data_IF_688765046699
#
_entry.id   IF_688765046699
#
_cell.length_a   1.000
_cell.length_b   1.000
_cell.length_c   1.000
_cell.angle_alpha   90.00
_cell.angle_beta   90.00
_cell.angle_gamma   90.00
#
_symmetry.space_group_name_H-M   'P 1'
#
loop_
_entity.id
_entity.type
_entity.pdbx_description
1 polymer ?
#
# COMPACT_ATOMS: atom_id res chain seq x y z
N UNK A 1 -82.39 -23.96 24.64
CA UNK A 1 -81.68 -24.58 25.06
C UNK A 1 -80.89 -25.47 24.38
N UNK A 2 -79.82 -26.23 23.69
CA UNK A 2 -77.91 -25.57 24.38
C UNK A 2 -77.30 -25.17 23.77
N UNK A 3 -76.61 -23.99 24.25
CA UNK A 3 -75.74 -23.20 23.43
C UNK A 3 -74.30 -23.97 22.86
N UNK A 4 -73.68 -24.42 21.06
CA UNK A 4 -72.58 -24.64 20.78
C UNK A 4 -71.78 -23.67 20.64
N UNK A 5 -71.54 -22.36 21.53
CA UNK A 5 -70.83 -21.26 21.10
C UNK A 5 -68.89 -21.81 21.23
N UNK A 6 -68.72 -22.93 22.37
CA UNK A 6 -67.71 -22.66 22.91
C UNK A 6 -66.36 -23.80 22.04
N UNK A 7 -66.95 -23.73 21.01
CA UNK A 7 -65.95 -25.00 20.51
C UNK A 7 -65.03 -23.97 19.39
N UNK A 8 -65.79 -23.23 19.01
CA UNK A 8 -64.78 -22.53 17.65
C UNK A 8 -64.17 -21.10 18.61
N UNK A 9 -63.86 -20.64 19.51
CA UNK A 9 -63.15 -20.36 20.04
C UNK A 9 -61.76 -20.42 20.78
N UNK A 10 -61.90 -21.96 21.05
CA UNK A 10 -60.88 -22.55 21.51
C UNK A 10 -60.30 -23.41 20.19
N UNK A 11 -60.15 -23.37 18.86
CA UNK A 11 -59.89 -23.42 17.84
C UNK A 11 -58.79 -22.26 17.11
N UNK A 12 -60.11 -21.45 17.47
CA UNK A 12 -59.08 -19.95 16.74
C UNK A 12 -57.88 -19.48 17.74
N UNK A 13 -57.99 -19.41 18.90
CA UNK A 13 -57.05 -19.40 19.96
C UNK A 13 -56.13 -20.27 19.85
N UNK A 14 -56.04 -21.25 19.65
CA UNK A 14 -55.29 -22.50 19.45
C UNK A 14 -54.04 -22.42 18.12
N UNK A 15 -54.88 -21.93 16.78
CA UNK A 15 -54.38 -21.90 15.93
C UNK A 15 -53.27 -20.20 16.01
N UNK A 16 -53.88 -19.55 16.45
CA UNK A 16 -53.64 -17.64 17.00
C UNK A 16 -51.95 -18.03 17.49
N UNK A 17 -52.30 -18.79 18.55
CA UNK A 17 -50.50 -19.39 19.66
C UNK A 17 -49.38 -20.08 18.67
N UNK A 18 -50.28 -20.83 17.61
CA UNK A 18 -48.98 -21.56 16.95
C UNK A 18 -47.80 -20.99 15.72
N UNK A 19 -48.91 -19.85 15.20
CA UNK A 19 -48.40 -19.12 14.27
C UNK A 19 -47.18 -17.79 15.35
N UNK A 20 -47.17 -18.19 16.47
CA UNK A 20 -46.24 -16.40 17.44
C UNK A 20 -45.33 -18.01 17.21
N UNK A 21 -45.20 -19.22 17.38
CA UNK A 21 -44.01 -19.78 17.77
C UNK A 21 -43.30 -20.32 16.75
N UNK A 22 -43.35 -19.98 15.59
CA UNK A 22 -42.89 -20.09 14.29
C UNK A 22 -41.75 -19.31 13.66
N UNK A 23 -42.27 -17.94 14.09
CA UNK A 23 -41.50 -17.02 13.93
C UNK A 23 -39.81 -16.47 15.17
N UNK A 24 -39.44 -17.60 15.69
CA UNK A 24 -38.04 -17.77 16.51
C UNK A 24 -37.50 -18.76 15.77
N UNK A 25 -37.20 -19.32 14.32
CA UNK A 25 -35.87 -19.76 14.01
C UNK A 25 -34.94 -18.78 13.31
N UNK A 26 -34.25 -18.63 14.70
CA UNK A 26 -33.13 -17.43 14.52
C UNK A 26 -32.10 -18.90 13.57
N UNK A 27 -32.02 -19.78 13.00
CA UNK A 27 -31.37 -19.98 11.61
C UNK A 27 -29.99 -19.54 12.12
N UNK A 28 -29.72 -19.85 13.25
CA UNK A 28 -28.00 -19.76 13.33
C UNK A 28 -27.41 -19.99 12.60
N UNK A 29 -26.40 -19.46 11.43
CA UNK A 29 -25.81 -20.16 10.60
C UNK A 29 -24.55 -20.83 11.09
N UNK A 30 -24.34 -21.93 11.53
CA UNK A 30 -23.28 -22.26 12.21
C UNK A 30 -21.86 -22.10 11.35
N UNK A 31 -21.32 -20.57 11.35
CA UNK A 31 -20.54 -20.08 10.08
C UNK A 31 -19.48 -21.45 10.87
N UNK A 32 -19.25 -22.23 10.38
CA UNK A 32 -17.97 -23.16 10.85
C UNK A 32 -17.24 -22.52 9.62
N UNK A 33 -16.22 -21.39 10.80
CA UNK A 33 -14.88 -21.01 10.45
C UNK A 33 -14.48 -21.81 9.86
N UNK A 34 -13.85 -22.05 8.62
CA UNK A 34 -13.15 -22.75 7.62
C UNK A 34 -11.60 -22.56 8.06
N UNK A 35 -10.90 -23.02 8.69
CA UNK A 35 -9.28 -23.34 9.46
C UNK A 35 -8.87 -22.74 8.56
N UNK A 36 -8.44 -21.28 8.52
CA UNK A 36 -7.18 -20.79 7.34
C UNK A 36 -5.81 -21.50 7.91
N UNK A 37 -5.31 -22.39 7.26
CA UNK A 37 -4.42 -23.02 7.09
C UNK A 37 -2.94 -21.77 7.07
N UNK A 38 -2.14 -22.39 8.31
CA UNK A 38 -0.60 -21.26 8.26
C UNK A 38 0.00 -20.94 6.76
N UNK A 39 0.51 -19.78 6.63
CA UNK A 39 1.06 -19.44 5.54
C UNK A 39 2.73 -20.29 5.28
N UNK A 40 2.67 -21.04 4.49
CA UNK A 40 4.09 -21.87 4.23
C UNK A 40 5.12 -20.82 4.19
N UNK A 41 6.41 -20.35 4.79
CA UNK A 41 7.62 -20.05 5.34
C UNK A 41 7.28 -18.32 5.04
N UNK A 42 6.37 -17.86 5.27
CA UNK A 42 5.54 -16.54 6.22
C UNK A 42 6.06 -16.28 8.07
N UNK A 43 5.73 -17.44 8.28
CA UNK A 43 6.12 -17.75 9.99
C UNK A 43 7.56 -17.74 10.38
N UNK A 44 7.88 -16.72 10.56
CA UNK A 44 9.20 -16.93 11.80
C UNK A 44 9.51 -17.56 13.70
N UNK A 45 9.95 -18.26 13.73
CA UNK A 45 9.49 -18.65 15.32
C UNK A 45 10.25 -17.06 16.52
N UNK A 46 9.46 -17.39 17.40
CA UNK A 46 10.26 -15.96 18.17
C UNK A 46 11.32 -16.23 18.53
N UNK A 47 12.33 -17.09 18.48
CA UNK A 47 13.71 -16.90 18.70
C UNK A 47 14.35 -16.19 17.74
N UNK A 48 13.99 -16.63 16.44
CA UNK A 48 14.16 -16.11 15.51
C UNK A 48 13.93 -14.73 15.21
N UNK A 49 13.00 -14.26 15.21
CA UNK A 49 12.39 -13.09 15.46
C UNK A 49 13.04 -11.88 15.99
N UNK A 50 13.53 -12.52 17.51
CA UNK A 50 14.37 -11.53 18.38
C UNK A 50 15.81 -11.39 17.57
N UNK A 51 16.74 -12.71 17.45
CA UNK A 51 17.64 -12.80 16.69
C UNK A 51 17.78 -11.44 15.49
N UNK A 52 16.70 -11.44 14.60
CA UNK A 52 16.90 -10.43 14.03
C UNK A 52 16.48 -9.27 14.16
N UNK A 53 15.81 -9.00 15.28
CA UNK A 53 15.86 -7.61 15.58
C UNK A 53 17.56 -7.15 16.50
N UNK A 54 17.64 -8.12 17.42
CA UNK A 54 19.12 -7.70 17.53
C UNK A 54 20.21 -7.85 16.87
N UNK A 55 19.98 -8.38 15.69
CA UNK A 55 21.51 -8.35 15.12
C UNK A 55 21.41 -6.88 14.14
N UNK A 56 19.81 -6.41 13.66
CA UNK A 56 19.78 -5.04 13.33
C UNK A 56 20.10 -3.78 14.14
N UNK A 57 20.25 -3.88 15.53
CA UNK A 57 20.30 -3.09 16.70
C UNK A 57 21.66 -2.91 16.43
N UNK A 58 22.52 -4.26 16.53
CA UNK A 58 23.67 -3.94 16.47
C UNK A 58 24.58 -3.74 15.48
N UNK A 59 24.10 -4.19 14.12
CA UNK A 59 25.19 -3.75 12.48
C UNK A 59 24.54 -2.92 12.09
N UNK A 60 23.22 -2.05 12.00
CA UNK A 60 22.73 -0.84 11.50
C UNK A 60 21.68 -0.24 12.31
N UNK A 61 21.49 0.13 13.08
CA UNK A 61 21.14 0.74 13.96
C UNK A 61 22.09 2.07 14.16
N UNK A 62 23.36 1.45 15.32
CA UNK A 62 24.06 2.35 15.13
C UNK A 62 25.01 2.99 14.29
N UNK A 63 25.05 2.54 13.40
CA UNK A 63 25.88 2.75 11.92
C UNK A 63 24.97 4.08 11.22
N UNK A 64 23.21 4.22 11.42
CA UNK A 64 22.51 4.98 10.89
C UNK A 64 22.64 5.84 11.85
N UNK A 65 22.60 5.79 12.92
CA UNK A 65 22.27 7.13 13.86
C UNK A 65 23.55 8.02 13.60
N UNK A 66 24.93 7.24 13.92
CA UNK A 66 25.97 7.85 13.43
C UNK A 66 26.57 8.84 12.30
N UNK A 67 26.02 8.30 11.60
CA UNK A 67 25.97 8.77 9.65
C UNK A 67 24.93 9.62 9.53
N UNK A 68 23.69 10.14 10.28
CA UNK A 68 22.73 11.06 10.35
C UNK A 68 22.96 11.91 11.08
N UNK A 69 23.88 11.85 12.30
CA UNK A 69 24.13 12.82 13.38
C UNK A 69 25.26 13.55 12.66
N UNK A 70 25.91 12.95 11.97
CA UNK A 70 27.17 13.82 11.45
C UNK A 70 27.13 14.86 10.22
N UNK A 71 25.30 14.47 9.56
CA UNK A 71 25.37 15.62 9.34
C UNK A 71 24.57 16.45 9.20
N UNK A 72 24.04 16.83 10.64
CA UNK A 72 23.71 17.95 11.38
C UNK A 72 24.58 18.75 11.82
N UNK A 73 25.31 17.68 12.58
CA UNK A 73 26.93 18.53 12.77
C UNK A 73 27.87 19.40 11.50
N UNK A 74 27.36 18.85 10.07
CA UNK A 74 28.26 19.62 8.83
C UNK A 74 27.24 20.66 8.58
N UNK A 75 25.72 20.33 8.88
CA UNK A 75 25.02 21.79 8.20
C UNK A 75 25.44 22.93 9.27
N UNK A 76 25.67 22.99 10.46
CA UNK A 76 25.93 23.86 11.82
C UNK A 76 27.09 24.52 11.08
N UNK A 77 28.09 23.62 10.49
CA UNK A 77 29.25 24.59 10.16
C UNK A 77 29.60 25.48 8.65
N UNK A 78 28.42 25.37 8.32
CA UNK A 78 28.42 25.33 6.57
C UNK A 78 27.63 27.10 6.53
N UNK A 79 26.16 27.22 7.75
CA UNK A 79 26.00 28.29 7.48
C UNK A 79 26.92 29.77 8.57
N UNK A 80 27.87 28.74 8.75
CA UNK A 80 29.25 30.10 9.54
C UNK A 80 30.36 29.84 8.43
N UNK A 81 30.21 30.97 7.73
CA UNK A 81 31.07 31.33 6.95
C UNK A 81 31.06 32.78 7.18
N UNK A 82 32.92 33.73 7.49
CA UNK A 82 34.23 33.63 7.92
C UNK A 82 34.42 34.51 9.46
N UNK A 83 34.37 34.82 10.18
CA UNK A 83 35.69 35.33 10.91
C UNK A 83 36.35 34.44 12.29
N UNK A 84 37.50 34.46 12.35
CA UNK A 84 38.11 33.99 13.24
C UNK A 84 37.91 34.85 14.61
N UNK A 85 37.09 35.00 15.63
CA UNK A 85 37.00 35.26 16.93
C UNK A 85 35.74 34.80 17.82
N UNK A 86 36.28 34.48 18.72
CA UNK A 86 35.50 34.32 20.21
C UNK A 86 34.58 32.69 19.72
N UNK A 87 34.50 31.60 20.54
CA UNK A 87 34.12 30.88 21.23
C UNK A 87 33.29 31.34 22.29
N UNK A 88 32.06 32.01 21.87
CA UNK A 88 31.00 32.13 22.80
C UNK A 88 30.10 31.07 22.63
N UNK A 89 29.93 30.03 23.53
CA UNK A 89 29.15 28.99 23.70
C UNK A 89 27.87 29.75 23.42
N UNK A 90 26.89 29.83 22.74
CA UNK A 90 25.60 30.26 22.57
C UNK A 90 24.92 29.24 23.30
N UNK A 91 24.18 29.55 24.18
CA UNK A 91 23.26 28.72 25.07
C UNK A 91 22.08 28.66 24.14
N UNK A 92 22.09 28.07 23.32
CA UNK A 92 20.76 27.64 22.18
C UNK A 92 21.20 26.19 21.91
N UNK A 93 22.20 25.75 22.79
CA UNK A 93 22.08 24.16 22.79
C UNK A 93 21.02 23.60 22.40
N UNK A 94 20.11 23.77 21.22
CA UNK A 94 18.53 22.91 21.05
C UNK A 94 19.40 21.71 20.50
N UNK A 95 19.62 20.62 21.60
CA UNK A 95 19.88 19.52 20.98
C UNK A 95 18.99 18.97 19.61
N UNK A 96 19.56 19.06 18.46
CA UNK A 96 18.65 18.18 17.61
C UNK A 96 18.88 17.04 18.20
N UNK A 97 17.50 16.20 18.59
CA UNK A 97 18.57 14.90 19.35
C UNK A 97 18.78 13.96 18.33
N UNK A 98 19.31 13.30 19.23
CA UNK A 98 20.37 12.13 18.64
C UNK A 98 19.05 11.03 17.67
N UNK A 99 19.45 11.08 16.44
CA UNK A 99 18.98 10.58 15.24
C UNK A 99 17.99 9.13 15.67
N UNK A 100 17.20 9.17 15.48
CA UNK A 100 16.58 7.27 15.48
C UNK A 100 16.45 6.81 14.81
N UNK A 101 16.84 6.12 14.48
CA UNK A 101 17.14 4.97 13.50
C UNK A 101 15.26 4.43 13.48
N UNK A 102 14.68 4.23 12.16
CA UNK A 102 13.45 3.42 12.44
C UNK A 102 13.61 2.06 12.64
N UNK A 103 12.89 1.86 13.63
CA UNK A 103 12.85 -0.19 13.69
C UNK A 103 11.72 -0.52 13.17
N UNK A 104 11.02 -0.18 13.02
CA UNK A 104 9.59 -0.68 12.47
C UNK A 104 8.74 0.13 11.55
N UNK A 105 7.85 0.08 10.89
CA UNK A 105 6.82 0.61 10.35
C UNK A 105 5.69 0.20 10.30
N UNK A 106 4.71 0.82 10.90
CA UNK A 106 3.20 0.60 11.27
C UNK A 106 2.03 1.15 10.36
N UNK A 107 1.71 -0.07 9.54
CA UNK A 107 0.44 0.33 8.68
C UNK A 107 -1.16 -0.17 9.73
N UNK A 108 -1.79 0.98 9.52
CA UNK A 108 -3.22 0.86 9.99
C UNK A 108 -4.12 -0.47 9.30
N UNK A 109 -4.23 -1.99 9.99
CA UNK A 109 -4.50 -2.91 9.67
C UNK A 109 -5.90 -2.72 8.19
N UNK A 110 -6.90 -1.96 8.52
CA UNK A 110 -7.65 -1.57 8.02
C UNK A 110 -7.60 -0.62 6.73
N UNK A 111 -6.83 0.07 6.69
CA UNK A 111 -6.40 0.66 5.69
C UNK A 111 -5.15 -0.02 4.93
N UNK A 112 -5.17 -1.06 5.74
CA UNK A 112 -3.54 -1.77 4.71
C UNK A 112 -4.63 -2.56 3.73
N UNK A 113 -5.68 -3.11 4.47
CA UNK A 113 -6.63 -4.07 3.60
C UNK A 113 -7.23 -3.55 2.85
N UNK A 114 -8.08 -2.10 3.20
CA UNK A 114 -8.54 -1.13 1.66
C UNK A 114 -7.27 -1.10 0.53
N UNK A 115 -6.01 -0.81 0.88
CA UNK A 115 -5.19 -0.62 -0.22
C UNK A 115 -4.91 -1.88 -0.86
N UNK A 116 -5.05 -3.22 0.07
CA UNK A 116 -4.73 -4.87 -1.32
C UNK A 116 -6.30 -4.43 -1.90
N UNK A 117 -7.21 -4.15 -1.47
CA UNK A 117 -8.58 -4.06 -2.55
C UNK A 117 -8.42 -3.07 -3.23
N UNK A 118 -8.04 -1.77 -3.15
CA UNK A 118 -7.53 -1.16 -4.10
C UNK A 118 -7.11 -1.53 -5.34
N UNK A 119 -5.89 -2.20 -4.98
CA UNK A 119 -4.88 -2.40 -6.23
C UNK A 119 -4.91 -3.81 -6.89
N UNK A 120 -5.70 -4.29 -6.19
CA UNK A 120 -6.79 -5.55 -6.64
C UNK A 120 -8.10 -5.01 -7.82
N UNK A 121 -8.55 -3.79 -7.31
CA UNK A 121 -9.54 -3.41 -7.95
C UNK A 121 -8.82 -2.51 -9.48
N UNK A 122 -7.80 -2.25 -9.19
CA UNK A 122 -6.84 -1.50 -10.63
C UNK A 122 -7.08 -2.61 -11.48
N UNK A 123 -5.87 -3.48 -10.76
CA UNK A 123 -5.34 -5.15 -11.46
C UNK A 123 -6.30 -5.24 -12.85
N UNK A 124 -7.59 -5.66 -11.80
CA UNK A 124 -8.70 -6.22 -12.69
C UNK A 124 -9.02 -5.28 -14.00
N UNK A 125 -9.34 -4.06 -12.95
CA UNK A 125 -10.01 -3.24 -14.55
C UNK A 125 -9.39 -2.61 -15.48
N UNK A 126 -7.75 -2.85 -15.00
CA UNK A 126 -6.35 -3.34 -16.30
C UNK A 126 -6.61 -4.66 -17.08
N UNK A 127 -7.24 -5.64 -16.78
CA UNK A 127 -6.79 -6.99 -16.84
C UNK A 127 -5.85 -7.79 -16.47
N UNK A 128 -5.08 -7.73 -15.66
CA UNK A 128 -4.17 -8.07 -15.05
C UNK A 128 -4.19 -8.69 -13.93
N UNK A 129 -3.08 -9.61 -13.47
CA UNK A 129 -3.53 -10.64 -12.15
C UNK A 129 -2.09 -9.99 -11.38
N UNK A 130 -2.22 -9.59 -10.20
CA UNK A 130 -1.27 -9.30 -9.23
C UNK A 130 -0.04 -10.91 -9.07
N UNK A 131 1.20 -11.16 -9.32
CA UNK A 131 1.87 -11.73 -9.14
C UNK A 131 2.45 -11.54 -7.86
N UNK A 132 3.00 -10.11 -7.27
CA UNK A 132 3.90 -9.91 -5.96
C UNK A 132 3.59 -8.49 -5.36
N UNK A 133 3.57 -8.35 -3.94
CA UNK A 133 4.08 -6.91 -3.28
C UNK A 133 5.55 -6.87 -3.52
N UNK A 134 6.04 -6.05 -3.93
CA UNK A 134 7.33 -5.61 -3.99
C UNK A 134 7.21 -4.50 -2.62
N UNK A 135 8.35 -4.75 -1.82
CA UNK A 135 8.61 -4.00 -0.69
C UNK A 135 9.59 -3.14 -0.72
N UNK A 136 9.97 -1.57 -1.41
CA UNK A 136 10.93 -1.01 -0.93
C UNK A 136 11.51 -0.51 -0.05
N UNK A 137 12.80 -0.70 0.44
CA UNK A 137 13.41 0.31 1.53
C UNK A 137 13.28 1.61 1.00
N UNK A 138 12.86 3.08 1.40
CA UNK A 138 13.12 4.31 1.15
C UNK A 138 13.69 5.12 2.30
N UNK A 139 13.88 6.08 1.93
CA UNK A 139 14.07 7.29 2.92
C UNK A 139 13.33 8.48 2.73
N UNK A 140 12.68 9.81 3.30
CA UNK A 140 12.08 10.46 3.66
C UNK A 140 13.22 11.63 2.51
N UNK A 141 12.81 12.58 2.14
CA UNK A 141 13.54 13.16 1.44
C UNK A 141 13.42 14.73 2.40
N UNK A 142 15.11 14.86 2.84
CA UNK A 142 15.84 16.25 3.43
C UNK A 142 14.91 17.53 3.15
N UNK A 143 13.53 17.71 3.39
CA UNK A 143 12.71 18.80 2.51
C UNK A 143 11.55 18.71 3.46
N UNK A 144 10.73 19.69 4.57
CA UNK A 144 9.38 20.18 5.05
C UNK A 144 8.33 19.53 4.33
N UNK A 145 8.18 19.40 2.89
CA UNK A 145 7.02 19.00 2.25
C UNK A 145 7.29 18.67 0.83
N UNK A 146 6.28 17.95 0.84
CA UNK A 146 6.44 16.52 -1.15
C UNK A 146 5.75 17.53 -1.85
N UNK A 147 5.57 17.47 -2.73
CA UNK A 147 5.67 18.44 -4.06
C UNK A 147 4.14 18.74 -4.43
N UNK A 148 3.00 18.06 -3.58
CA UNK A 148 1.39 18.11 -3.67
C UNK A 148 1.57 19.17 -2.23
N UNK A 149 2.61 19.53 -1.46
CA UNK A 149 2.50 20.26 -0.41
C UNK A 149 2.43 19.41 0.74
N UNK A 150 2.22 18.41 0.89
CA UNK A 150 1.67 17.52 2.81
C UNK A 150 3.27 17.67 3.02
N UNK A 151 3.04 17.78 4.61
CA UNK A 151 4.61 18.03 5.53
C UNK A 151 4.99 16.69 5.45
N UNK A 152 6.13 16.82 5.49
CA UNK A 152 7.25 15.91 5.80
C UNK A 152 7.83 16.03 7.52
N UNK A 153 7.07 15.43 8.43
CA UNK A 153 7.43 15.40 9.35
C UNK A 153 8.78 14.60 10.21
N UNK A 154 9.51 13.94 9.32
CA UNK A 154 10.59 13.40 9.94
C UNK A 154 11.51 13.22 8.48
N UNK A 155 12.29 13.90 8.62
CA UNK A 155 13.18 14.29 7.07
C UNK A 155 14.17 13.02 7.08
N UNK A 156 14.54 12.14 6.28
CA UNK A 156 15.52 11.31 6.48
C UNK A 156 15.56 10.42 6.68
N UNK A 157 14.64 9.87 7.59
CA UNK A 157 14.34 9.27 8.41
C UNK A 157 14.14 7.36 6.90
N UNK A 158 14.14 6.35 7.47
CA UNK A 158 13.96 5.02 6.24
C UNK A 158 12.72 5.24 6.60
N UNK A 159 11.50 4.51 5.87
CA UNK A 159 10.50 3.94 5.25
C UNK A 159 10.59 2.72 4.31
N UNK A 160 9.33 2.18 3.95
CA UNK A 160 9.28 1.60 3.40
C UNK A 160 8.41 2.02 1.74
N UNK A 161 7.71 1.54 1.15
CA UNK A 161 6.88 1.50 -0.21
C UNK A 161 6.44 0.48 -0.91
N UNK A 162 5.18 -0.01 -1.03
CA UNK A 162 4.64 -1.16 -1.32
C UNK A 162 4.15 -0.85 -2.77
N UNK A 163 4.68 -2.10 -3.73
CA UNK A 163 4.45 -2.06 -4.80
C UNK A 163 3.71 -2.78 -5.67
N UNK A 164 2.52 -3.26 -6.14
CA UNK A 164 2.04 -4.57 -6.98
C UNK A 164 3.28 -4.95 -8.12
N UNK A 165 3.55 -6.17 -8.26
CA UNK A 165 3.81 -6.86 -9.25
C UNK A 165 2.76 -7.71 -10.28
N UNK A 166 3.29 -7.35 -11.58
CA UNK A 166 1.92 -8.16 -12.47
C UNK A 166 3.88 -8.85 -13.43
N UNK A 167 3.67 -10.19 -14.28
CA UNK A 167 4.33 -10.83 -15.02
C UNK A 167 3.63 -10.56 -16.17
N UNK A 168 4.88 -10.67 -17.54
CA UNK A 168 4.15 -10.90 -18.83
C UNK A 168 4.78 -12.00 -19.38
N UNK A 169 4.53 -13.13 -18.33
CA UNK A 169 5.07 -14.52 -18.86
C UNK A 169 6.30 -14.80 -18.43
N UNK A 170 7.39 -14.12 -18.32
CA UNK A 170 8.85 -14.04 -18.21
C UNK A 170 9.47 -13.20 -16.85
N UNK A 171 8.68 -12.22 -16.56
CA UNK A 171 9.86 -11.36 -15.42
C UNK A 171 8.82 -11.22 -14.75
N UNK A 172 8.69 -10.41 -13.24
CA UNK A 172 7.67 -9.21 -12.69
C UNK A 172 8.06 -8.25 -12.52
N UNK A 173 7.26 -7.12 -13.04
CA UNK A 173 7.24 -6.15 -13.41
C UNK A 173 6.33 -5.24 -12.21
N UNK A 174 6.69 -4.44 -11.53
CA UNK A 174 6.17 -2.96 -10.72
C UNK A 174 5.24 -2.62 -12.31
N UNK A 175 4.14 -2.04 -11.73
CA UNK A 175 3.20 -1.41 -12.83
C UNK A 175 2.19 -0.02 -12.08
N UNK A 176 1.89 0.87 -12.83
CA UNK A 176 0.59 1.55 -12.69
C UNK A 176 -0.28 1.29 -13.53
N UNK A 177 -1.24 1.64 -12.96
CA UNK A 177 -2.53 1.80 -14.27
C UNK A 177 -2.63 2.96 -14.69
N UNK A 178 -3.24 3.06 -16.02
CA UNK A 178 -3.62 4.31 -17.05
C UNK A 178 -4.20 3.81 -18.19
N UNK A 179 -5.09 5.05 -19.00
CA UNK A 179 -5.94 4.59 -20.00
C UNK A 179 -5.06 4.87 -21.15
N UNK A 180 -4.83 3.98 -22.13
CA UNK A 180 -4.10 4.06 -23.29
C UNK A 180 -4.78 5.11 -24.43
N UNK A 181 -3.74 5.64 -24.74
CA UNK A 181 -4.15 6.70 -25.33
C UNK A 181 -4.87 6.91 -26.85
N UNK A 182 -4.77 5.60 -27.08
CA UNK A 182 -5.40 5.36 -28.75
C UNK A 182 -6.31 4.09 -28.68
N UNK A 183 -6.82 3.37 -27.66
CA UNK A 183 -7.94 2.61 -27.29
C UNK A 183 -9.01 3.41 -26.07
N UNK A 184 -8.46 4.09 -25.35
CA UNK A 184 -8.65 4.60 -24.16
C UNK A 184 -9.05 3.39 -23.04
N UNK A 185 -8.62 2.18 -23.18
CA UNK A 185 -8.38 1.02 -22.21
C UNK A 185 -7.88 1.37 -20.91
N UNK A 186 -8.50 1.13 -20.18
CA UNK A 186 -7.37 0.77 -18.75
C UNK A 186 -6.54 -0.53 -18.89
N UNK A 187 -5.09 -0.03 -18.88
CA UNK A 187 -3.89 -0.53 -19.02
C UNK A 187 -3.22 -0.59 -17.95
N UNK A 188 -1.97 -2.11 -17.42
CA UNK A 188 -1.02 -1.83 -17.09
C UNK A 188 0.44 -1.60 -17.40
N UNK A 189 1.01 -0.35 -17.04
CA UNK A 189 2.26 0.25 -17.73
C UNK A 189 2.88 -0.08 -16.37
N UNK A 190 4.26 -0.87 -17.35
CA UNK A 190 5.25 -1.51 -16.63
C UNK A 190 6.34 -0.72 -16.36
N UNK A 191 7.35 -0.98 -15.12
CA UNK A 191 8.25 0.06 -14.44
C UNK A 191 9.26 -1.02 -14.35
N UNK A 192 10.35 -0.37 -14.25
CA UNK A 192 11.77 -0.97 -13.99
C UNK A 192 11.75 -1.31 -12.59
N UNK A 193 12.91 -1.89 -12.40
CA UNK A 193 12.94 -2.13 -10.76
C UNK A 193 13.48 -0.85 -9.68
N UNK A 194 14.17 0.03 -10.95
CA UNK A 194 14.08 1.30 -10.33
C UNK A 194 13.22 2.51 -10.42
N UNK A 195 12.22 1.96 -11.24
CA UNK A 195 10.53 2.58 -10.96
C UNK A 195 10.70 3.79 -11.99
N UNK A 196 11.12 3.40 -13.41
CA UNK A 196 11.04 3.80 -14.31
C UNK A 196 10.57 3.45 -15.50
N UNK A 197 9.55 4.24 -16.30
CA UNK A 197 8.76 3.44 -17.30
C UNK A 197 9.40 3.14 -18.45
N UNK A 198 8.79 1.66 -18.44
CA UNK A 198 9.89 0.93 -19.68
C UNK A 198 9.50 1.37 -21.21
N UNK A 199 7.98 2.36 -21.12
CA UNK A 199 7.33 2.17 -22.47
C UNK A 199 6.63 1.06 -22.51
N UNK A 200 6.06 0.29 -22.02
CA UNK A 200 5.50 -1.12 -22.61
C UNK A 200 4.43 -1.48 -21.63
N UNK A 201 3.46 -1.88 -22.13
CA UNK A 201 2.02 -1.91 -21.22
C UNK A 201 1.14 -3.38 -21.63
N UNK A 202 0.61 -3.97 -20.47
CA UNK A 202 -0.11 -4.99 -20.72
C UNK A 202 -1.61 -4.93 -20.15
N UNK A 203 -2.15 -6.16 -20.86
CA UNK A 203 -3.82 -5.89 -20.35
C UNK A 203 -4.79 -5.28 -21.35
N UNK A 204 -5.99 -5.08 -20.76
CA UNK A 204 -6.87 -4.27 -21.61
C UNK A 204 -7.34 -5.30 -23.19
N UNK A 205 -8.82 -5.01 -22.65
CA UNK A 205 -9.26 -6.00 -24.06
C UNK A 205 -9.32 -6.22 -24.92
N UNK A 206 -9.03 -7.17 -25.60
CA UNK A 206 -8.29 -7.39 -26.90
C UNK A 206 -9.32 -6.85 -28.03
N UNK A 207 -9.47 -5.80 -28.51
CA UNK A 207 -9.86 -5.31 -29.66
C UNK A 207 -9.17 -5.75 -30.79
N UNK A 208 -10.04 -6.78 -31.49
CA UNK A 208 -9.84 -7.63 -32.81
C UNK A 208 -9.89 -5.90 -33.91
N UNK A 209 -8.92 -5.82 -34.11
CA UNK A 209 -8.52 -4.40 -35.39
C UNK A 209 -8.11 -5.55 -35.95
N UNK A 210 -9.01 -5.99 -36.86
CA UNK A 210 -8.43 -6.49 -38.58
C UNK A 210 -8.24 -5.49 -39.18
N UNK A 211 -6.93 -4.70 -39.39
CA UNK A 211 -6.55 -4.20 -40.63
C UNK A 211 -7.09 -4.25 -41.81
N UNK A 212 -8.05 -3.90 -42.26
CA UNK A 212 -7.93 -3.93 -43.79
C UNK A 212 -7.88 -2.67 -44.51
N UNK A 213 -6.68 -2.19 -44.94
CA UNK A 213 -5.98 -1.06 -45.43
C UNK A 213 -4.85 -1.61 -46.38
N UNK A 214 -4.73 -1.04 -48.03
CA UNK A 214 -3.60 -1.11 -48.68
C UNK A 214 -2.63 -0.42 -48.31
N UNK A 215 -1.09 -0.70 -48.54
CA UNK A 215 -0.59 0.28 -47.90
C UNK A 215 -0.35 1.66 -49.11
N UNK A 216 0.00 2.81 -48.28
CA UNK A 216 0.86 4.06 -48.57
C UNK A 216 0.99 4.54 -47.54
N UNK A 217 1.84 5.62 -47.20
CA UNK A 217 2.42 6.52 -46.23
C UNK A 217 2.13 6.22 -44.87
N UNK A 218 3.47 5.20 -44.86
CA UNK A 218 3.95 5.42 -43.21
C UNK A 218 4.63 6.44 -43.14
N UNK A 219 4.35 7.64 -42.41
CA UNK A 219 5.20 8.78 -41.62
C UNK A 219 5.56 8.15 -40.60
N UNK A 220 7.06 8.36 -40.32
CA UNK A 220 8.01 8.56 -38.96
C UNK A 220 6.99 8.21 -37.41
N UNK A 221 6.54 6.83 -37.26
CA UNK A 221 5.74 7.40 -35.82
C UNK A 221 6.84 8.41 -35.36
N UNK A 222 5.72 9.23 -35.15
CA UNK A 222 6.57 10.11 -33.94
C UNK A 222 5.98 9.35 -32.34
N UNK A 223 6.65 9.17 -31.10
CA UNK A 223 6.47 8.65 -29.91
C UNK A 223 5.16 8.48 -29.65
N UNK A 224 5.02 7.38 -28.82
CA UNK A 224 3.69 7.27 -28.99
C UNK A 224 2.71 7.81 -27.47
N UNK A 225 1.75 8.64 -27.96
CA UNK A 225 1.12 9.19 -27.06
C UNK A 225 0.88 8.86 -25.81
N UNK A 226 1.28 9.94 -24.25
CA UNK A 226 2.02 9.08 -23.29
C UNK A 226 0.27 9.15 -22.94
N UNK A 227 0.03 8.08 -22.03
CA UNK A 227 -1.10 7.53 -21.25
C UNK A 227 -1.66 8.50 -20.17
N UNK A 228 -3.38 8.22 -20.20
CA UNK A 228 -4.00 9.61 -19.88
C UNK A 228 -4.48 8.62 -18.57
N UNK A 229 -4.83 10.00 -17.37
CA UNK A 229 -5.70 9.27 -16.29
C UNK A 229 -4.32 8.38 -15.03
N UNK A 230 -3.93 8.74 -15.09
CA UNK A 230 -2.85 7.57 -14.37
C UNK A 230 -3.04 7.73 -13.44
N UNK A 231 -2.81 6.07 -13.09
CA UNK A 231 -3.36 6.24 -11.00
C UNK A 231 -2.20 5.79 -10.77
N UNK A 232 -1.21 5.74 -9.63
CA UNK A 232 -0.31 5.41 -9.13
C UNK A 232 -0.68 4.69 -8.01
N UNK A 233 -0.12 3.42 -7.72
CA UNK A 233 -0.34 1.64 -6.96
C UNK A 233 0.56 1.87 -5.57
N UNK A 234 0.94 2.89 -5.92
CA UNK A 234 2.41 3.02 -4.56
C UNK A 234 1.16 2.85 -3.40
N UNK A 235 1.72 2.08 -2.48
CA UNK A 235 1.88 2.21 -1.37
C UNK A 235 2.63 2.61 -0.47
N UNK A 236 2.18 3.86 0.53
CA UNK A 236 3.21 4.32 1.53
C UNK A 236 1.92 4.83 2.48
N UNK A 237 2.37 3.91 3.73
CA UNK A 237 2.18 5.06 4.97
C UNK A 237 2.50 3.67 6.33
N UNK A 238 2.93 3.66 7.23
CA UNK A 238 3.05 3.28 8.28
C UNK A 238 3.58 4.61 9.12
N UNK A 239 2.80 4.42 10.30
CA UNK A 239 2.70 5.93 11.30
C UNK A 239 4.33 5.37 11.88
N UNK A 240 5.50 6.33 11.62
CA UNK A 240 6.20 6.31 12.27
C UNK A 240 6.35 6.66 14.06
N UNK A 241 7.32 5.05 14.57
CA UNK A 241 7.24 4.77 15.48
C UNK A 241 8.52 4.24 16.68
N UNK A 242 9.61 4.12 17.54
CA UNK A 242 8.33 5.00 18.66
C UNK A 242 8.20 6.35 18.51
N UNK A 243 6.65 7.02 18.83
CA UNK A 243 7.23 8.29 19.52
C UNK A 243 8.39 8.08 20.26
N UNK A 244 8.93 9.37 20.31
CA UNK A 244 9.54 10.29 21.50
C UNK A 244 8.73 10.68 22.59
#
# INVERSE_FOLDING_TARGET
MKNSKPLIYTFLSFSLLCILTLSCTEQREDISKEEVKEPEGIIVSLKDGKEFYDTYSERRANLIRKYENSLNKRTIKKEGTDEPNQIQESESDTMVGDFVPTRYVEFDYEKLKSYIKFIEQEADGAEVSISNLRIYLTNYPNKDKFEDGKPIKEPRRNSVMMVPTTTNGKKDFAFYTADDSEDGQRKAYLLTEELQETGESTGGKQKTKASLAPGSFLKPAGPPPPPQNQQSLYGNEGGLRPPS
#
